data_IF_199836603074
#
_entry.id   IF_199836603074
#
_cell.length_a   1.000
_cell.length_b   1.000
_cell.length_c   1.000
_cell.angle_alpha   90.00
_cell.angle_beta   90.00
_cell.angle_gamma   90.00
#
_symmetry.space_group_name_H-M   'P 1'
#
loop_
_entity.id
_entity.type
_entity.pdbx_description
1 polymer ?
#
# COMPACT_ATOMS: atom_id res chain seq x y z
N UNK A 1 19.44 21.94 21.96
CA UNK A 1 19.17 22.67 20.94
C UNK A 1 18.21 21.97 19.96
N UNK A 2 16.72 22.61 20.04
CA UNK A 2 15.65 22.03 19.67
C UNK A 2 15.87 22.60 18.61
N UNK A 3 16.37 21.75 17.19
CA UNK A 3 16.35 22.26 15.83
C UNK A 3 14.95 21.87 15.50
N UNK A 4 14.34 22.31 15.58
CA UNK A 4 12.61 21.73 15.41
C UNK A 4 13.03 21.83 13.52
N UNK A 5 13.16 20.59 12.98
CA UNK A 5 13.02 20.62 11.35
C UNK A 5 11.65 21.38 11.18
N UNK A 6 11.73 22.30 10.33
CA UNK A 6 10.80 23.18 9.63
C UNK A 6 9.78 22.54 8.95
N UNK A 7 9.67 21.51 8.86
CA UNK A 7 8.82 20.58 7.42
C UNK A 7 7.97 19.53 8.67
N UNK A 8 8.27 19.72 10.15
CA UNK A 8 7.46 18.87 11.10
C UNK A 8 6.65 19.40 11.36
N UNK A 9 6.22 20.22 11.34
CA UNK A 9 5.36 20.66 11.45
C UNK A 9 3.48 20.25 10.94
N UNK A 10 4.09 20.37 9.24
CA UNK A 10 3.25 19.67 8.55
C UNK A 10 3.17 18.13 8.15
N UNK A 11 3.70 16.99 8.69
CA UNK A 11 3.73 16.35 9.38
C UNK A 11 2.11 14.99 8.99
N UNK A 12 1.52 15.28 9.83
CA UNK A 12 0.16 14.65 9.27
C UNK A 12 -0.06 15.27 8.27
N UNK A 13 -0.11 15.93 7.34
CA UNK A 13 -0.55 16.52 6.24
C UNK A 13 0.21 15.47 5.01
N UNK A 14 1.25 15.43 5.28
CA UNK A 14 2.92 14.54 4.14
C UNK A 14 1.97 12.98 4.79
N UNK A 15 2.28 12.83 6.01
CA UNK A 15 1.47 11.10 6.14
C UNK A 15 0.40 11.05 5.50
N UNK A 16 -0.98 11.97 5.28
CA UNK A 16 -2.17 11.94 4.60
C UNK A 16 -1.64 12.00 2.81
N UNK A 17 -1.03 12.78 2.40
CA UNK A 17 -0.53 12.83 1.18
C UNK A 17 -0.01 11.53 0.79
N UNK A 18 1.27 10.93 2.04
CA UNK A 18 1.71 10.06 1.35
C UNK A 18 1.25 8.46 1.52
N UNK A 19 0.06 8.20 2.10
CA UNK A 19 -0.85 7.42 1.97
C UNK A 19 -1.88 7.56 0.91
N UNK A 20 -2.13 8.61 0.30
CA UNK A 20 -3.20 8.96 -0.71
C UNK A 20 -2.02 8.28 -1.67
N UNK A 21 -1.17 8.87 -2.07
CA UNK A 21 -0.20 8.43 -3.53
C UNK A 21 0.06 6.79 -3.14
N UNK A 22 0.60 5.77 -2.29
CA UNK A 22 0.54 5.20 -2.01
C UNK A 22 -0.28 4.08 -2.71
N UNK A 23 -1.67 4.73 -1.78
CA UNK A 23 -2.91 3.67 -2.51
C UNK A 23 -3.47 3.84 -3.95
N UNK A 24 -3.08 4.78 -3.84
CA UNK A 24 -2.71 5.24 -5.34
C UNK A 24 -2.21 4.36 -6.68
N UNK A 25 -1.17 3.96 -6.26
CA UNK A 25 -0.21 3.74 -6.53
C UNK A 25 -0.05 2.22 -7.37
N UNK A 26 -0.56 1.90 -6.06
CA UNK A 26 -1.27 0.37 -5.64
C UNK A 26 -2.24 -0.01 -6.29
N UNK A 27 -3.44 0.70 -6.26
CA UNK A 27 -4.65 0.89 -6.66
C UNK A 27 -4.45 0.27 -8.50
N UNK A 28 -3.59 1.13 -8.82
CA UNK A 28 -3.04 0.83 -10.61
C UNK A 28 -2.85 -0.67 -10.76
N UNK A 29 -1.41 -1.32 -9.61
CA UNK A 29 -1.09 -2.89 -9.98
C UNK A 29 -2.27 -3.78 -9.87
N UNK A 30 -3.36 -3.19 -8.96
CA UNK A 30 -4.82 -4.25 -8.76
C UNK A 30 -5.63 -3.96 -10.51
N UNK A 31 -5.79 -2.57 -10.64
CA UNK A 31 -6.10 -2.73 -12.01
C UNK A 31 -5.35 -3.53 -13.47
N UNK A 32 -4.21 -3.19 -13.44
CA UNK A 32 -3.65 -4.06 -14.26
C UNK A 32 -4.13 -5.42 -14.38
N UNK A 33 -4.03 -6.04 -13.20
CA UNK A 33 -4.21 -7.71 -13.06
C UNK A 33 -5.60 -7.82 -13.12
N UNK A 34 -6.82 -7.05 -13.19
CA UNK A 34 -8.20 -7.05 -13.04
C UNK A 34 -9.06 -6.87 -14.34
N UNK A 35 -7.98 -6.06 -14.50
CA UNK A 35 -8.82 -5.31 -15.97
C UNK A 35 -8.07 -5.16 -17.16
N UNK A 36 -7.17 -5.23 -17.12
CA UNK A 36 -5.76 -5.36 -18.26
C UNK A 36 -5.42 -3.61 -18.63
N UNK A 37 -6.07 -3.16 -17.94
CA UNK A 37 -5.43 -1.89 -17.82
C UNK A 37 -4.88 -0.81 -16.99
N UNK A 38 -3.56 0.12 -16.93
CA UNK A 38 -2.54 -0.13 -17.98
C UNK A 38 -1.80 -1.77 -18.36
N UNK A 39 -1.95 -1.86 -19.86
CA UNK A 39 -1.68 -3.30 -20.52
C UNK A 39 -0.27 -3.43 -19.62
N UNK A 40 -0.26 -4.91 -19.17
CA UNK A 40 1.02 -5.60 -18.64
C UNK A 40 1.85 -6.05 -19.84
N UNK A 41 3.37 -5.90 -19.98
CA UNK A 41 4.76 -6.33 -20.79
C UNK A 41 4.02 -8.19 -21.11
N UNK A 42 3.77 -8.42 -19.92
CA UNK A 42 3.91 -9.65 -19.37
C UNK A 42 2.63 -10.58 -19.58
N UNK A 43 2.25 -11.71 -19.17
CA UNK A 43 0.94 -12.84 -19.23
C UNK A 43 1.24 -12.61 -17.44
N UNK A 44 -0.10 -12.67 -17.25
CA UNK A 44 -0.43 -12.50 -15.63
C UNK A 44 -1.10 -13.66 -15.33
N UNK A 45 -0.15 -14.52 -14.53
CA UNK A 45 -0.90 -15.88 -14.47
C UNK A 45 -2.24 -15.61 -13.84
N UNK A 46 -3.12 -17.18 -13.90
CA UNK A 46 -4.91 -16.57 -13.18
C UNK A 46 -4.85 -16.25 -11.59
N UNK A 47 -4.01 -17.34 -10.80
CA UNK A 47 -3.84 -16.99 -9.55
C UNK A 47 -3.18 -16.00 -9.25
N UNK A 48 -2.68 -15.22 -9.94
CA UNK A 48 -2.20 -13.63 -9.51
C UNK A 48 -3.11 -13.02 -9.70
N UNK A 49 -3.73 -13.02 -10.73
CA UNK A 49 -5.06 -12.34 -10.86
C UNK A 49 -6.63 -12.40 -9.96
N UNK A 50 -6.51 -13.37 -9.17
CA UNK A 50 -7.89 -13.40 -8.77
C UNK A 50 -7.51 -13.35 -6.95
N UNK A 51 -6.22 -13.47 -6.81
CA UNK A 51 -5.67 -13.19 -5.47
C UNK A 51 -5.22 -11.80 -5.53
N UNK A 52 -4.15 -12.01 -5.99
CA UNK A 52 -3.22 -10.23 -5.97
C UNK A 52 -4.05 -8.91 -6.00
N UNK A 53 -4.92 -9.29 -7.33
CA UNK A 53 -5.50 -8.28 -8.21
C UNK A 53 -6.73 -7.34 -7.41
N UNK A 54 -7.50 -8.34 -6.53
CA UNK A 54 -8.31 -7.74 -5.66
C UNK A 54 -7.80 -7.27 -4.41
N UNK A 55 -6.77 -7.53 -3.80
CA UNK A 55 -6.07 -7.20 -2.66
C UNK A 55 -5.67 -5.84 -3.11
N UNK A 56 -4.76 -5.92 -3.98
CA UNK A 56 -4.25 -4.83 -4.47
C UNK A 56 -5.15 -3.87 -4.96
N UNK A 57 -6.13 -3.50 -5.76
CA UNK A 57 -6.91 -2.86 -6.18
C UNK A 57 -7.88 -2.21 -5.11
N UNK A 58 -8.81 -3.26 -4.22
CA UNK A 58 -9.73 -2.68 -3.35
C UNK A 58 -9.10 -2.42 -2.14
N UNK A 59 -7.47 -2.79 -1.78
CA UNK A 59 -6.84 -2.62 -0.73
C UNK A 59 -6.19 -0.65 -1.18
N UNK A 60 -5.83 -0.68 -2.27
CA UNK A 60 -4.73 0.70 -2.76
C UNK A 60 -6.19 1.57 -2.55
N UNK A 61 -7.21 1.32 -2.90
CA UNK A 61 -9.06 2.44 -2.81
C UNK A 61 -8.76 2.49 -1.41
N UNK A 62 -8.96 1.57 -0.42
CA UNK A 62 -8.79 1.87 1.14
C UNK A 62 -8.46 2.56 1.52
N UNK A 63 -7.10 2.40 1.16
CA UNK A 63 -5.68 3.31 1.86
C UNK A 63 -5.75 4.32 1.37
N UNK A 64 -6.27 4.95 -0.06
CA UNK A 64 -6.56 5.83 -0.39
C UNK A 64 -7.08 6.93 0.19
N UNK A 65 -8.42 6.66 0.71
CA UNK A 65 -9.43 6.85 1.50
C UNK A 65 -9.53 7.17 2.84
N UNK A 66 -8.76 6.40 3.43
CA UNK A 66 -8.44 5.82 4.84
C UNK A 66 -9.46 5.54 5.53
N UNK A 67 -9.95 4.40 4.55
CA UNK A 67 -11.10 3.85 5.55
C UNK A 67 -10.56 2.06 6.42
N UNK A 68 -10.82 1.54 7.23
CA UNK A 68 -10.11 0.35 7.99
C UNK A 68 -8.92 0.62 7.74
N UNK A 69 -7.81 1.52 7.90
CA UNK A 69 -6.56 2.00 7.38
C UNK A 69 -5.61 0.92 8.11
N UNK A 70 -5.56 0.41 8.79
CA UNK A 70 -4.64 -0.53 9.73
C UNK A 70 -4.63 -1.75 9.40
N UNK A 71 -6.40 -2.46 9.13
CA UNK A 71 -6.54 -3.46 8.67
C UNK A 71 -5.83 -4.24 7.11
N UNK A 72 -6.49 -3.23 6.50
CA UNK A 72 -6.28 -3.50 4.93
C UNK A 72 -4.69 -3.19 4.64
N UNK A 73 -4.21 -1.98 5.42
CA UNK A 73 -2.57 -2.00 5.24
C UNK A 73 -1.82 -3.52 5.25
N UNK A 74 -2.18 -4.10 6.86
CA UNK A 74 -1.60 -4.69 7.18
C UNK A 74 -1.78 -6.19 5.99
N UNK A 75 -3.19 -6.87 5.68
CA UNK A 75 -3.75 -7.28 4.42
C UNK A 75 -2.41 -7.27 3.60
N UNK A 76 -2.46 -6.05 2.93
CA UNK A 76 -1.17 -5.74 1.40
C UNK A 76 -0.01 -5.61 2.04
N UNK A 77 0.55 -5.37 3.39
CA UNK A 77 1.79 -6.21 3.69
C UNK A 77 1.93 -7.45 3.69
N UNK A 78 1.29 -8.11 3.85
CA UNK A 78 1.12 -9.59 3.89
C UNK A 78 1.26 -10.18 2.50
N UNK A 79 0.28 -9.49 1.92
CA UNK A 79 0.26 -9.74 0.15
C UNK A 79 1.77 -9.77 -0.50
N UNK A 80 2.75 -8.42 -0.19
CA UNK A 80 3.45 -8.24 -0.61
C UNK A 80 5.04 -9.15 -0.21
N UNK A 81 4.80 -9.43 0.96
CA UNK A 81 5.24 -10.14 1.42
C UNK A 81 5.32 -11.91 0.70
N UNK A 82 4.69 -12.04 0.78
CA UNK A 82 4.07 -13.45 -0.04
C UNK A 82 4.64 -13.17 -1.55
N UNK A 83 3.98 -12.14 -2.18
CA UNK A 83 4.54 -11.98 -4.00
C UNK A 83 5.72 -11.70 -3.83
N UNK A 84 6.67 -11.57 -2.70
CA UNK A 84 8.17 -11.59 -3.07
C UNK A 84 8.41 -12.92 -3.17
N UNK A 85 8.32 -13.88 -2.52
CA UNK A 85 8.92 -14.64 -2.32
C UNK A 85 8.13 -15.84 -3.02
N UNK A 86 6.67 -16.16 -3.53
CA UNK A 86 6.30 -16.41 -4.57
C UNK A 86 6.94 -16.27 -6.13
N UNK A 87 6.87 -15.03 -6.59
CA UNK A 87 6.99 -14.72 -7.73
C UNK A 87 8.70 -14.46 -7.66
N UNK A 88 9.15 -13.39 -6.78
CA UNK A 88 10.36 -13.03 -6.95
C UNK A 88 12.07 -13.84 -6.65
N UNK A 89 11.69 -14.14 -5.12
CA UNK A 89 12.54 -14.97 -4.19
C UNK A 89 12.88 -16.35 -4.92
N UNK A 90 12.41 -17.14 -6.04
CA UNK A 90 12.82 -17.97 -6.72
C UNK A 90 14.03 -18.13 -8.31
N UNK A 91 13.98 -16.59 -8.35
CA UNK A 91 15.05 -16.35 -9.41
C UNK A 91 16.17 -15.84 -8.87
N UNK A 92 16.19 -15.41 -7.65
CA UNK A 92 17.50 -14.64 -7.15
C UNK A 92 17.63 -14.48 -5.66
N UNK A 93 18.36 -14.44 -4.83
CA UNK A 93 18.26 -13.83 -3.69
C UNK A 93 18.88 -12.68 -3.37
N UNK A 94 19.26 -11.78 -4.08
CA UNK A 94 19.05 -10.18 -4.02
C UNK A 94 18.22 -10.11 -4.75
N UNK A 95 17.66 -8.73 -3.99
CA UNK A 95 16.23 -8.29 -4.55
C UNK A 95 16.65 -7.23 -5.83
N UNK A 96 17.31 -6.48 -5.98
CA UNK A 96 17.83 -6.03 -7.04
C UNK A 96 18.03 -6.75 -8.52
N UNK A 97 18.72 -8.13 -8.12
CA UNK A 97 18.80 -8.95 -9.25
C UNK A 97 17.11 -9.87 -9.35
N UNK A 98 16.50 -10.09 -8.44
CA UNK A 98 14.93 -10.92 -9.08
C UNK A 98 13.72 -9.67 -9.43
N UNK A 99 14.21 -7.97 -9.24
CA UNK A 99 13.14 -7.07 -9.55
C UNK A 99 12.25 -7.21 -8.74
N UNK A 100 12.30 -7.86 -7.21
CA UNK A 100 11.59 -7.57 -5.99
C UNK A 100 11.51 -6.92 -5.36
N UNK A 101 12.53 -5.39 -5.05
CA UNK A 101 12.75 -4.36 -4.50
C UNK A 101 11.43 -3.61 -4.27
N UNK A 102 10.47 -3.43 -5.35
CA UNK A 102 9.43 -2.88 -5.23
C UNK A 102 8.25 -3.54 -4.37
N UNK A 103 8.01 -5.06 -4.28
CA UNK A 103 6.96 -5.85 -3.59
C UNK A 103 7.91 -5.85 -1.71
N UNK A 104 9.15 -5.40 -1.28
CA UNK A 104 10.23 -5.29 -0.34
C UNK A 104 9.50 -4.04 0.18
N UNK A 105 9.39 -2.89 -0.35
CA UNK A 105 9.57 -1.60 -0.28
C UNK A 105 8.04 -1.67 0.15
N UNK A 106 7.13 -1.94 -0.71
CA UNK A 106 5.51 -1.87 -0.35
C UNK A 106 5.02 -2.88 0.57
N UNK A 107 6.05 -3.51 0.99
CA UNK A 107 5.44 -4.73 2.44
C UNK A 107 6.05 -3.85 3.61
N UNK A 108 6.60 -3.32 3.77
CA UNK A 108 7.55 -2.40 4.76
C UNK A 108 6.62 -0.84 5.01
N UNK A 109 6.46 -0.42 3.73
CA UNK A 109 5.51 0.68 3.81
C UNK A 109 3.88 0.53 4.28
N UNK A 110 3.33 -0.49 3.83
CA UNK A 110 2.17 -1.02 4.13
C UNK A 110 2.48 -1.24 5.77
N UNK A 111 2.95 -1.74 6.36
CA UNK A 111 3.13 -2.16 7.56
C UNK A 111 3.59 -0.67 8.72
N UNK A 112 4.29 0.12 7.81
CA UNK A 112 4.53 0.99 8.71
C UNK A 112 3.14 2.15 8.35
N UNK A 113 2.29 1.85 7.29
CA UNK A 113 0.78 2.28 7.55
C UNK A 113 -0.02 1.55 8.69
N UNK A 114 0.04 0.42 8.46
CA UNK A 114 -0.70 -0.36 9.36
C UNK A 114 -0.47 0.27 11.16
N UNK A 115 0.94 0.39 11.17
CA UNK A 115 1.24 0.47 12.55
C UNK A 115 1.07 1.81 13.04
N UNK A 116 0.63 3.07 11.56
CA UNK A 116 0.29 4.48 12.13
C UNK A 116 -0.85 4.77 12.00
N UNK A 117 -1.99 3.99 11.48
CA UNK A 117 -3.40 4.46 11.15
C UNK A 117 -3.68 4.90 10.14
N UNK A 118 -4.90 5.51 9.78
CA UNK A 118 -5.56 6.12 8.76
C UNK A 118 -4.81 7.87 8.61
N UNK A 119 -4.68 8.41 9.79
CA UNK A 119 -4.16 9.86 9.87
C UNK A 119 -5.14 10.89 9.68
N UNK A 120 -4.96 11.83 9.62
CA UNK A 120 -6.05 12.84 8.94
C UNK A 120 -6.23 12.73 7.33
N UNK A 121 -7.24 13.35 7.10
CA UNK A 121 -7.63 13.29 6.05
C UNK A 121 -8.34 12.33 5.57
N UNK A 122 -9.20 11.06 6.19
CA UNK A 122 -9.51 9.75 6.19
C UNK A 122 -11.30 9.82 6.75
N UNK A 123 -11.58 8.71 6.24
CA UNK A 123 -12.82 8.30 6.61
C UNK A 123 -12.95 8.16 8.13
N UNK A 124 -12.45 7.09 8.73
CA UNK A 124 -11.19 6.68 9.96
C UNK A 124 -11.43 7.83 10.68
N UNK A 125 -10.87 8.88 10.06
CA UNK A 125 -10.88 9.70 11.19
C UNK A 125 -11.90 10.81 11.22
N UNK A 126 -12.51 10.64 10.10
CA UNK A 126 -13.40 11.53 10.21
C UNK A 126 -14.90 10.99 11.06
N UNK A 127 -15.27 9.37 11.16
CA UNK A 127 -15.86 8.75 12.02
C UNK A 127 -15.66 9.08 13.46
N UNK A 128 -14.56 8.70 13.65
CA UNK A 128 -14.22 8.96 15.49
C UNK A 128 -14.45 10.04 15.69
N UNK A 129 -13.99 11.45 15.08
CA UNK A 129 -14.86 12.56 15.29
C UNK A 129 -16.55 12.83 15.92
N UNK A 130 -17.08 12.32 14.63
CA UNK A 130 -18.20 12.18 15.00
C UNK A 130 -18.87 11.78 16.00
N UNK A 131 -18.30 10.47 16.45
CA UNK A 131 -18.68 9.02 17.60
C UNK A 131 -18.19 10.05 19.27
N UNK A 132 -17.84 11.17 19.14
CA UNK A 132 -16.60 12.14 20.18
C UNK A 132 -17.79 13.21 20.30
N UNK A 133 -18.97 13.33 19.68
CA UNK A 133 -20.32 14.02 19.96
C UNK A 133 -21.54 13.52 19.95
#
# INVERSE_FOLDING_TARGET
>A
MNSTIFISKYEPQIYAIFRVVVGFLFLWHGSQKLFAFPPSAHEIPAYIMFIAGPVEFFGGLLIMIGLWTPWVAFICSGEMAFAYWSVHGLHAVLPLMNGGELAILNCFVFLFIASRGSGVLSIDHFIEIRKQK
#
